data_IF_293737357488
#
_entry.id   IF_293737357488
#
_cell.length_a   1.000
_cell.length_b   1.000
_cell.length_c   1.000
_cell.angle_alpha   90.00
_cell.angle_beta   90.00
_cell.angle_gamma   90.00
#
_symmetry.space_group_name_H-M   'P 1'
#
loop_
_entity.id
_entity.type
_entity.pdbx_description
1 polymer ?
#
# COMPACT_ATOMS: atom_id res chain seq x y z
N UNK A 1 15.93 -12.56 -17.80
CA UNK A 1 14.30 -12.58 -18.55
C UNK A 1 13.74 -13.59 -17.21
N UNK A 2 14.52 -14.47 -17.06
CA UNK A 2 14.27 -14.93 -15.78
C UNK A 2 13.78 -14.45 -14.27
N UNK A 3 15.50 -13.62 -14.11
CA UNK A 3 14.86 -13.08 -12.81
C UNK A 3 13.88 -11.77 -12.68
N UNK A 4 13.60 -11.49 -13.83
CA UNK A 4 12.52 -10.12 -14.08
C UNK A 4 10.84 -10.99 -13.48
N UNK A 5 10.90 -11.87 -13.67
CA UNK A 5 9.60 -12.57 -14.45
C UNK A 5 9.21 -13.12 -12.69
N UNK A 6 10.68 -13.45 -12.29
CA UNK A 6 10.34 -13.80 -10.50
C UNK A 6 9.93 -12.40 -9.56
N UNK A 7 10.51 -11.51 -10.00
CA UNK A 7 10.12 -10.06 -9.12
C UNK A 7 8.77 -9.69 -9.71
N UNK A 8 8.21 -9.76 -10.66
CA UNK A 8 6.78 -9.38 -11.38
C UNK A 8 5.96 -10.75 -10.77
N UNK A 9 6.23 -12.34 -10.60
CA UNK A 9 5.18 -12.70 -9.94
C UNK A 9 5.19 -12.55 -8.44
N UNK A 10 6.61 -12.04 -7.86
CA UNK A 10 6.35 -11.40 -6.11
C UNK A 10 5.52 -10.18 -5.91
N UNK A 11 6.10 -9.91 -7.04
CA UNK A 11 5.07 -8.68 -6.71
C UNK A 11 3.53 -8.49 -6.96
N UNK A 12 2.97 -9.59 -7.92
CA UNK A 12 1.34 -9.82 -7.76
C UNK A 12 1.26 -10.64 -6.85
N UNK A 13 1.86 -11.42 -6.34
CA UNK A 13 1.39 -12.11 -5.21
C UNK A 13 1.36 -11.29 -3.78
N UNK A 14 2.03 -9.71 -3.77
CA UNK A 14 2.35 -9.14 -2.83
C UNK A 14 0.59 -8.36 -3.01
N UNK A 15 0.11 -7.86 -4.15
CA UNK A 15 -0.72 -7.06 -4.58
C UNK A 15 -1.62 -7.96 -4.23
N UNK A 16 -1.58 -9.20 -4.35
CA UNK A 16 -3.24 -10.15 -4.68
C UNK A 16 -3.16 -10.03 -3.15
N UNK A 17 -2.01 -10.16 -2.24
CA UNK A 17 -2.39 -10.03 -0.84
C UNK A 17 -2.60 -8.95 0.19
N UNK A 18 -2.48 -8.09 -0.57
CA UNK A 18 -2.77 -6.32 -0.30
C UNK A 18 -4.21 -6.28 -0.70
N UNK A 19 -4.64 -6.26 -1.30
CA UNK A 19 -6.27 -6.44 -2.16
C UNK A 19 -7.43 -6.76 -0.86
N UNK A 20 -6.21 -8.26 -0.76
CA UNK A 20 -7.36 -9.52 0.07
C UNK A 20 -7.72 -9.00 1.40
N UNK A 21 -6.08 -8.34 2.34
CA UNK A 21 -5.84 -7.50 3.20
C UNK A 21 -7.03 -6.62 2.97
N UNK A 22 -7.00 -5.28 2.23
CA UNK A 22 -8.19 -4.28 2.08
C UNK A 22 -9.95 -4.98 2.02
N UNK A 23 -10.11 -5.90 1.58
CA UNK A 23 -11.31 -6.81 1.68
C UNK A 23 -11.96 -7.14 2.72
N UNK A 24 -11.16 -7.64 3.43
CA UNK A 24 -11.26 -8.62 4.77
C UNK A 24 -11.77 -7.97 5.79
N UNK A 25 -10.28 -7.11 6.34
CA UNK A 25 -9.73 -6.67 7.34
C UNK A 25 -11.19 -5.34 8.02
N UNK A 26 -11.34 -5.45 8.88
CA UNK A 26 -12.65 -4.50 9.71
C UNK A 26 -11.64 -3.67 10.19
N UNK A 27 -10.45 -3.84 10.46
CA UNK A 27 -9.81 -3.23 11.79
C UNK A 27 -8.71 -2.07 10.44
N UNK A 28 -9.43 -0.74 10.66
CA UNK A 28 -9.02 0.27 10.60
C UNK A 28 -7.21 0.22 10.17
N UNK A 29 -6.46 -0.15 11.02
CA UNK A 29 -5.20 -0.44 11.19
C UNK A 29 -4.52 -1.27 10.72
N UNK A 30 -5.35 -2.51 10.03
CA UNK A 30 -5.26 -3.63 9.40
C UNK A 30 -5.46 -3.03 7.89
N UNK A 31 -6.33 -2.34 7.87
CA UNK A 31 -6.86 -1.92 6.41
C UNK A 31 -5.24 -0.53 5.95
N UNK A 32 -4.82 -0.04 7.02
CA UNK A 32 -3.27 0.62 6.20
C UNK A 32 -2.47 -0.53 5.63
N UNK A 33 -2.20 -1.42 6.72
CA UNK A 33 -0.84 -1.80 6.42
C UNK A 33 -1.29 -2.74 5.16
N UNK A 34 -2.54 -2.99 4.80
CA UNK A 34 -2.81 -3.38 3.44
C UNK A 34 -2.60 -2.93 2.50
N UNK A 35 -3.05 -1.32 2.65
CA UNK A 35 -3.07 -0.34 1.21
C UNK A 35 -1.00 -0.48 1.04
N UNK A 36 -0.19 -0.29 2.42
CA UNK A 36 1.09 -0.29 2.35
C UNK A 36 1.84 -1.46 1.61
N UNK A 37 1.26 -2.85 1.57
CA UNK A 37 2.21 -4.23 1.17
C UNK A 37 1.11 -3.61 -0.56
N UNK A 38 0.34 -2.96 -1.29
CA UNK A 38 -0.19 -2.78 -2.02
C UNK A 38 1.08 -1.52 -3.23
N UNK A 39 0.97 -1.01 -2.00
CA UNK A 39 2.05 0.65 -2.88
C UNK A 39 3.43 -0.51 -3.10
N UNK A 40 4.01 -1.16 -2.25
CA UNK A 40 5.14 -1.86 -1.98
C UNK A 40 5.35 -2.71 -3.22
N UNK A 41 4.28 -3.37 -3.55
CA UNK A 41 4.05 -4.37 -4.86
C UNK A 41 4.19 -3.50 -6.17
N UNK A 42 4.06 -2.30 -6.04
CA UNK A 42 3.71 -1.50 -6.69
C UNK A 42 5.19 -0.97 -8.03
N UNK A 43 5.72 -0.71 -5.87
CA UNK A 43 7.15 -0.50 -6.22
C UNK A 43 8.26 -1.17 -6.50
N UNK A 44 7.94 -2.47 -6.31
CA UNK A 44 8.92 -3.56 -6.92
C UNK A 44 8.46 -3.92 -8.39
N UNK A 45 7.85 -3.68 -8.66
CA UNK A 45 7.27 -3.49 -10.09
C UNK A 45 7.73 -2.40 -11.05
N UNK A 46 7.52 -1.33 -10.46
CA UNK A 46 8.35 0.40 -11.44
C UNK A 46 9.67 -0.43 -11.38
N UNK A 47 10.70 -1.02 -10.55
CA UNK A 47 11.98 -1.04 -10.14
C UNK A 47 12.56 -2.28 -11.32
N UNK A 48 11.73 -3.25 -11.08
CA UNK A 48 11.58 -4.59 -12.22
C UNK A 48 11.68 -4.07 -13.49
N UNK A 49 10.74 -3.47 -13.70
CA UNK A 49 10.36 -2.71 -15.40
C UNK A 49 11.41 -2.20 -15.69
N UNK A 50 11.79 -0.80 -14.76
CA UNK A 50 12.98 0.17 -15.20
C UNK A 50 14.38 -0.94 -15.48
N UNK A 51 14.31 -1.85 -15.23
CA UNK A 51 15.74 -2.98 -16.33
C UNK A 51 15.25 -3.43 -16.88
N UNK A 52 14.06 -3.48 -17.89
CA UNK A 52 14.19 -3.95 -19.02
C UNK A 52 14.24 -2.42 -19.74
N UNK A 53 14.67 -1.53 -19.43
CA UNK A 53 14.71 -0.48 -20.51
C UNK A 53 15.92 -0.40 -21.28
N UNK A 54 15.96 -0.36 -22.52
CA UNK A 54 17.33 -0.02 -23.13
C UNK A 54 18.52 0.45 -23.20
N UNK A 55 17.74 2.00 -22.70
CA UNK A 55 19.29 2.70 -21.60
C UNK A 55 18.78 2.31 -20.35
N UNK A 56 20.07 2.53 -19.48
CA UNK A 56 20.16 2.24 -18.40
C UNK A 56 19.53 3.31 -17.85
N UNK A 57 18.76 3.21 -16.54
CA UNK A 57 18.17 4.55 -15.84
C UNK A 57 17.51 3.90 -14.75
N UNK A 58 17.76 4.75 -13.76
CA UNK A 58 17.14 4.49 -12.41
C UNK A 58 16.00 5.33 -12.42
N UNK A 59 15.01 5.79 -13.34
CA UNK A 59 13.81 5.95 -13.74
C UNK A 59 12.70 5.12 -12.29
N UNK A 60 13.06 3.92 -12.58
CA UNK A 60 11.76 3.40 -11.61
C UNK A 60 11.99 3.68 -10.06
N UNK A 61 13.80 3.69 -9.90
CA UNK A 61 13.91 3.67 -8.56
C UNK A 61 13.96 5.24 -7.88
N UNK A 62 14.05 6.10 -8.67
CA UNK A 62 13.51 7.37 -8.37
C UNK A 62 12.17 7.70 -7.96
N UNK A 63 11.54 6.88 -9.06
CA UNK A 63 9.71 6.98 -8.80
C UNK A 63 9.20 6.09 -7.61
N UNK A 64 10.04 5.02 -6.81
CA UNK A 64 9.82 4.08 -5.93
C UNK A 64 10.49 4.88 -4.56
N UNK A 65 11.16 5.61 -4.41
CA UNK A 65 11.99 6.49 -3.30
C UNK A 65 10.64 7.53 -3.23
N UNK A 66 9.94 7.95 -4.14
CA UNK A 66 8.97 9.11 -4.35
C UNK A 66 7.81 8.58 -3.59
N UNK A 67 7.27 6.87 -4.03
CA UNK A 67 6.28 6.60 -3.34
C UNK A 67 6.58 6.09 -2.14
N UNK A 68 7.39 6.06 -1.73
CA UNK A 68 7.81 5.52 -0.33
C UNK A 68 7.64 6.96 0.48
N UNK A 69 8.19 7.97 0.06
CA UNK A 69 7.93 9.14 0.55
C UNK A 69 6.48 9.11 0.98
N UNK A 70 6.00 9.04 0.13
CA UNK A 70 4.33 9.36 -0.30
C UNK A 70 3.28 8.98 1.16
N UNK A 71 4.03 7.20 0.73
CA UNK A 71 3.74 6.32 2.00
C UNK A 71 4.05 6.95 3.25
N UNK A 72 4.64 7.32 3.06
CA UNK A 72 5.03 7.88 4.88
C UNK A 72 4.45 9.14 5.18
N UNK A 73 3.68 9.64 4.06
CA UNK A 73 2.89 10.70 4.84
C UNK A 73 1.63 10.63 4.64
N UNK A 74 1.32 9.51 3.92
CA UNK A 74 -0.12 8.75 3.82
C UNK A 74 0.06 7.94 5.32
N UNK A 75 0.66 6.98 5.66
CA UNK A 75 0.79 6.76 7.12
C UNK A 75 0.72 7.45 8.08
N UNK A 76 1.75 8.82 8.37
CA UNK A 76 0.91 9.54 9.46
C UNK A 76 -0.26 10.87 9.17
N UNK A 77 -1.39 10.50 8.43
CA UNK A 77 -2.62 10.90 8.21
C UNK A 77 -3.20 9.65 8.68
N UNK A 78 -2.84 8.84 8.35
CA UNK A 78 -3.85 8.09 8.53
C UNK A 78 -3.62 7.73 9.48
N UNK A 79 -2.79 7.23 10.35
CA UNK A 79 -2.63 7.02 12.00
C UNK A 79 -3.41 8.36 12.46
N UNK A 80 -3.01 9.42 12.44
CA UNK A 80 -3.74 10.61 13.13
C UNK A 80 -5.56 10.15 13.15
N UNK A 81 -5.85 9.98 11.98
CA UNK A 81 -7.45 9.80 11.64
C UNK A 81 -7.81 8.69 12.37
N UNK A 82 -6.77 7.72 12.39
CA UNK A 82 -7.29 6.78 13.41
C UNK A 82 -7.64 6.93 14.70
N UNK A 83 -6.64 7.83 15.47
CA UNK A 83 -6.57 8.21 16.85
C UNK A 83 -8.08 8.83 17.05
N UNK A 84 -8.40 10.27 16.02
CA UNK A 84 -9.27 11.11 16.15
C UNK A 84 -10.66 9.95 16.08
N UNK A 85 -10.85 9.06 15.27
CA UNK A 85 -11.87 7.74 15.14
C UNK A 85 -11.90 7.83 16.46
N UNK A 86 -11.01 6.72 17.26
CA UNK A 86 -10.60 6.06 18.27
C UNK A 86 -11.26 6.81 19.18
N UNK A 87 -10.86 8.30 19.48
CA UNK A 87 -11.18 9.12 20.71
C UNK A 87 -12.99 9.58 20.66
N UNK A 88 -13.21 9.44 19.41
CA UNK A 88 -14.97 9.95 19.21
C UNK A 88 -16.01 8.27 19.16
N UNK A 89 -15.38 7.36 18.88
CA UNK A 89 -16.32 5.90 18.68
C UNK A 89 -15.43 5.39 19.81
N UNK A 90 -14.44 4.85 20.25
CA UNK A 90 -13.80 3.86 21.23
C UNK A 90 -13.80 2.44 20.57
N UNK A 91 -13.36 2.22 19.20
CA UNK A 91 -13.48 1.50 18.49
C UNK A 91 -12.63 1.50 17.29
N UNK A 92 -12.03 0.70 16.54
CA UNK A 92 -11.07 0.65 15.85
C UNK A 92 -11.52 0.63 14.12
N UNK A 93 -12.95 -0.88 14.42
CA UNK A 93 -13.45 -1.35 13.50
C UNK A 93 -14.42 -0.37 12.66
N UNK A 94 -13.65 -0.37 11.46
CA UNK A 94 -14.31 0.43 10.30
C UNK A 94 -16.34 0.25 9.88
N UNK A 95 -16.76 -0.70 10.32
CA UNK A 95 -18.08 -0.88 10.66
C UNK A 95 -18.58 -0.28 11.79
N UNK A 96 -18.03 0.50 12.86
CA UNK A 96 -18.31 0.85 13.67
C UNK A 96 -18.86 2.91 13.17
N UNK A 97 -17.68 2.99 12.35
CA UNK A 97 -17.86 4.46 12.16
C UNK A 97 -18.73 4.77 11.25
N UNK A 98 -19.89 4.12 11.49
CA UNK A 98 -21.45 4.65 10.64
C UNK A 98 -22.36 5.54 11.25
N UNK A 99 -21.87 6.82 11.61
CA UNK A 99 -22.66 8.29 11.15
C UNK A 99 -23.42 9.25 10.44
N UNK A 100 -22.99 8.62 9.52
CA UNK A 100 -23.84 9.22 8.08
C UNK A 100 -24.35 7.96 7.25
N UNK A 101 -25.76 7.94 7.58
CA UNK A 101 -26.37 6.36 6.67
C UNK A 101 -27.51 7.95 6.39
N UNK A 102 -27.38 7.88 4.96
CA UNK A 102 -28.72 8.54 4.98
C UNK A 102 -29.43 7.66 3.57
#
# INVERSE_FOLDING_TARGET
>A
MAEILDYTIVSIILLAIGIYGLTVKRNFIRMIFAVEIIINAANLNLVAFSRLMPVPNSTGQTFALFSIAIAAAEVAVGLALIIVAYRIYRNIDIKGLKRLSG
#
